data_IF_965172820129
#
_entry.id   IF_965172820129
#
_cell.length_a   1.000
_cell.length_b   1.000
_cell.length_c   1.000
_cell.angle_alpha   90.00
_cell.angle_beta   90.00
_cell.angle_gamma   90.00
#
_symmetry.space_group_name_H-M   'P 1'
#
loop_
_entity.id
_entity.type
_entity.pdbx_description
1 polymer ?
#
# COMPACT_ATOMS: atom_id res chain seq x y z
N UNK A 1 23.01 14.63 -15.27
CA UNK A 1 22.48 14.36 -16.62
C UNK A 1 21.02 15.56 -15.86
N UNK A 2 20.92 16.68 -16.31
CA UNK A 2 19.37 17.67 -16.11
C UNK A 2 18.84 16.99 -17.58
N UNK A 3 17.64 16.83 -17.30
CA UNK A 3 17.19 16.22 -18.95
C UNK A 3 15.38 17.13 -19.18
N UNK A 4 15.66 17.85 -19.92
CA UNK A 4 14.92 19.24 -19.82
C UNK A 4 14.27 19.14 -21.33
N UNK A 5 13.06 20.24 -21.55
CA UNK A 5 12.78 20.29 -23.00
C UNK A 5 12.69 19.17 -23.43
N UNK A 6 11.99 18.12 -22.94
CA UNK A 6 11.64 17.24 -24.13
C UNK A 6 10.32 16.67 -25.09
N UNK A 7 9.73 17.94 -24.99
CA UNK A 7 8.71 17.92 -26.20
C UNK A 7 7.45 17.14 -25.69
N UNK A 8 6.67 16.87 -26.50
CA UNK A 8 5.77 15.54 -26.49
C UNK A 8 6.48 14.31 -26.98
N UNK A 9 6.03 13.45 -25.99
CA UNK A 9 6.84 11.97 -25.67
C UNK A 9 5.67 10.70 -25.86
N UNK A 10 6.10 9.54 -26.34
CA UNK A 10 5.05 8.41 -25.52
C UNK A 10 5.34 7.96 -24.49
N UNK A 11 4.44 7.71 -23.76
CA UNK A 11 5.02 6.99 -22.77
C UNK A 11 4.05 5.14 -22.37
N UNK A 12 4.86 4.60 -21.73
CA UNK A 12 4.70 3.26 -21.98
C UNK A 12 3.84 2.85 -20.94
N UNK A 13 2.84 2.08 -20.60
CA UNK A 13 2.80 1.72 -18.61
C UNK A 13 1.38 2.63 -18.34
N UNK A 14 0.52 3.69 -18.66
CA UNK A 14 -0.25 4.51 -18.48
C UNK A 14 -1.45 3.51 -18.10
N UNK A 15 -1.69 2.36 -18.35
CA UNK A 15 -2.78 1.61 -17.88
C UNK A 15 -2.28 1.21 -16.03
N UNK A 16 -1.32 1.80 -16.03
CA UNK A 16 -0.74 1.50 -13.99
C UNK A 16 -1.55 2.28 -13.60
N UNK A 17 -1.67 3.60 -14.26
CA UNK A 17 -2.39 4.58 -13.57
C UNK A 17 -4.06 4.16 -13.58
N UNK A 18 -4.76 4.38 -12.54
CA UNK A 18 -6.11 3.60 -12.44
C UNK A 18 -7.03 4.83 -12.87
N UNK A 19 -8.17 4.51 -13.48
CA UNK A 19 -8.79 5.66 -13.58
C UNK A 19 -9.77 6.37 -12.72
N UNK A 20 -10.26 7.55 -13.07
CA UNK A 20 -11.02 8.52 -11.99
C UNK A 20 -9.93 8.94 -10.46
N UNK A 21 -8.76 8.55 -11.14
CA UNK A 21 -7.94 9.52 -10.44
C UNK A 21 -7.05 10.47 -10.26
N UNK A 22 -6.78 11.56 -9.62
CA UNK A 22 -6.52 13.05 -9.36
C UNK A 22 -5.11 12.58 -9.74
N UNK A 23 -4.16 13.01 -10.81
CA UNK A 23 -2.82 13.52 -10.70
C UNK A 23 -2.48 14.79 -9.84
N UNK A 24 -1.52 14.49 -9.27
CA UNK A 24 -0.81 15.35 -8.00
C UNK A 24 0.53 16.07 -8.50
N UNK A 25 1.15 14.99 -9.19
CA UNK A 25 2.58 15.21 -10.04
C UNK A 25 3.17 14.16 -10.69
N UNK A 26 4.21 14.85 -11.34
CA UNK A 26 5.30 13.74 -11.85
C UNK A 26 6.33 13.79 -11.80
N UNK A 27 7.58 12.59 -11.57
CA UNK A 27 8.97 13.37 -11.63
C UNK A 27 9.63 11.70 -12.41
N UNK A 28 10.24 12.40 -12.99
CA UNK A 28 11.13 11.41 -14.49
C UNK A 28 12.50 11.34 -13.18
N UNK A 29 12.02 9.69 -12.93
CA UNK A 29 13.38 8.70 -12.33
C UNK A 29 14.20 8.26 -13.31
N UNK A 30 15.22 8.39 -13.28
CA UNK A 30 16.68 7.23 -13.97
C UNK A 30 17.01 6.01 -13.50
N UNK A 31 16.75 4.86 -13.76
CA UNK A 31 17.33 3.63 -13.04
C UNK A 31 17.77 2.74 -14.46
N UNK A 32 18.93 2.23 -14.35
CA UNK A 32 19.42 1.04 -14.89
C UNK A 32 19.23 0.51 -16.26
N UNK A 33 17.65 0.97 -15.89
CA UNK A 33 16.89 0.13 -17.42
C UNK A 33 16.27 0.79 -17.99
N UNK A 34 16.21 1.79 -17.75
CA UNK A 34 15.74 3.37 -18.84
C UNK A 34 15.22 4.89 -17.70
N UNK A 35 14.36 5.24 -18.67
CA UNK A 35 13.79 6.84 -17.90
C UNK A 35 12.03 6.09 -17.22
N UNK A 36 11.32 6.53 -16.41
CA UNK A 36 10.29 5.94 -15.79
C UNK A 36 9.63 7.43 -15.70
N UNK A 37 8.89 7.38 -15.86
CA UNK A 37 7.55 8.56 -15.12
C UNK A 37 7.07 8.15 -13.71
N UNK A 38 7.41 8.86 -12.48
CA UNK A 38 6.64 7.97 -11.25
C UNK A 38 5.75 9.65 -10.98
N UNK A 39 4.38 8.71 -11.36
CA UNK A 39 3.00 9.57 -10.91
C UNK A 39 2.98 9.66 -9.97
N UNK A 40 2.52 10.73 -9.28
CA UNK A 40 1.77 10.48 -7.78
C UNK A 40 0.43 10.76 -8.45
N UNK A 41 -0.73 10.41 -7.68
CA UNK A 41 -2.24 9.83 -8.12
C UNK A 41 -3.29 10.01 -6.22
N UNK A 42 -4.83 11.03 -6.24
CA UNK A 42 -5.37 10.48 -4.91
C UNK A 42 -6.41 9.38 -6.12
N UNK A 43 -6.81 8.80 -4.84
CA UNK A 43 -7.78 8.14 -5.48
C UNK A 43 -8.84 8.62 -4.38
N UNK A 44 -9.91 8.84 -4.85
CA UNK A 44 -11.06 9.18 -4.47
C UNK A 44 -11.97 8.08 -3.06
N UNK A 45 -12.06 8.68 -1.72
CA UNK A 45 -12.91 7.74 -0.82
C UNK A 45 -13.32 6.92 -1.06
N UNK A 46 -12.91 5.59 -1.60
CA UNK A 46 -14.74 4.47 -1.87
C UNK A 46 -14.09 4.29 -3.69
N UNK A 47 -12.84 4.58 -4.20
CA UNK A 47 -12.65 3.81 -5.50
C UNK A 47 -11.12 3.64 -4.95
N UNK A 48 -11.07 3.34 -3.62
CA UNK A 48 -9.50 2.41 -3.02
C UNK A 48 -10.08 1.13 -3.63
N UNK A 49 -9.61 0.06 -4.15
CA UNK A 49 -9.58 -1.23 -3.94
C UNK A 49 -10.55 -1.33 -2.97
N UNK A 50 -11.80 -2.26 -2.91
CA UNK A 50 -12.37 -2.40 -1.17
C UNK A 50 -11.42 -2.64 -0.59
N UNK A 51 -11.51 -2.26 1.01
CA UNK A 51 -10.92 -2.95 1.70
C UNK A 51 -11.85 -4.50 1.73
N UNK A 52 -10.92 -5.03 2.43
CA UNK A 52 -11.05 -6.59 2.62
C UNK A 52 -12.76 -6.77 3.54
N UNK A 53 -14.03 -6.43 3.24
CA UNK A 53 -15.19 -7.15 3.80
C UNK A 53 -14.89 -5.72 4.65
N UNK A 54 -15.74 -4.59 4.40
CA UNK A 54 -15.85 -4.09 5.60
C UNK A 54 -16.85 -2.61 5.11
N UNK A 55 -18.48 -2.66 5.22
CA UNK A 55 -19.19 -2.30 4.92
C UNK A 55 -20.53 -2.94 3.84
N UNK A 56 -21.59 -3.35 4.86
CA UNK A 56 -22.81 -2.28 4.48
C UNK A 56 -23.26 -1.83 6.22
N UNK A 57 -24.34 -0.91 5.98
CA UNK A 57 -25.04 -0.47 7.29
C UNK A 57 -25.99 -1.55 6.79
N UNK A 58 -25.47 -2.85 7.54
CA UNK A 58 -26.86 -3.61 7.92
C UNK A 58 -27.91 -3.85 8.77
N UNK A 59 -28.77 -2.77 8.19
CA UNK A 59 -29.88 -2.76 9.23
C UNK A 59 -31.13 -3.56 8.51
N UNK A 60 -30.66 -4.66 9.31
CA UNK A 60 -31.93 -6.47 8.99
C UNK A 60 -31.77 -7.33 10.06
N UNK A 61 -32.93 -8.16 9.67
CA UNK A 61 -32.15 -9.42 10.27
C UNK A 61 -30.91 -10.44 9.81
N UNK A 62 -30.21 -10.20 8.81
CA UNK A 62 -29.23 -10.60 8.31
C UNK A 62 -28.10 -10.74 8.78
N UNK A 63 -28.07 -8.98 9.84
CA UNK A 63 -26.81 -8.55 10.28
C UNK A 63 -26.16 -9.29 11.47
N UNK A 64 -26.45 -10.56 11.91
CA UNK A 64 -27.09 -11.37 13.07
C UNK A 64 -25.29 -12.09 12.90
N UNK A 65 -25.32 -12.88 11.58
CA UNK A 65 -24.71 -13.94 10.94
C UNK A 65 -23.36 -13.43 10.65
N UNK A 66 -22.63 -12.13 10.20
CA UNK A 66 -21.66 -11.70 10.64
C UNK A 66 -20.86 -10.85 10.88
N UNK A 67 -21.35 -10.51 12.29
CA UNK A 67 -20.81 -9.86 13.42
C UNK A 67 -19.10 -10.17 14.02
N UNK A 68 -18.82 -11.55 13.61
CA UNK A 68 -17.37 -11.95 13.93
C UNK A 68 -16.26 -10.97 13.09
N UNK A 69 -16.93 -10.60 11.97
CA UNK A 69 -16.09 -10.25 11.02
C UNK A 69 -15.83 -8.67 10.65
N UNK A 70 -17.19 -8.07 11.01
CA UNK A 70 -17.60 -6.53 10.68
C UNK A 70 -17.60 -6.00 12.08
N UNK A 71 -16.87 -6.21 13.11
CA UNK A 71 -16.76 -5.75 14.22
C UNK A 71 -15.44 -4.76 14.30
N UNK A 72 -15.50 -3.55 14.40
CA UNK A 72 -14.21 -2.69 14.60
C UNK A 72 -13.63 -3.18 15.45
N UNK A 73 -12.13 -4.00 15.29
CA UNK A 73 -10.95 -4.60 15.92
C UNK A 73 -10.35 -3.39 16.20
N UNK A 74 -10.09 -3.03 17.47
CA UNK A 74 -9.13 -2.31 18.16
C UNK A 74 -7.67 -2.60 18.02
N UNK A 75 -6.62 -2.42 17.70
CA UNK A 75 -5.11 -2.30 17.46
C UNK A 75 -4.59 -1.52 18.49
N UNK A 76 -3.26 -2.86 19.30
CA UNK A 76 -2.72 -2.51 20.27
C UNK A 76 -1.31 -2.61 19.74
N UNK A 77 0.14 -1.92 20.15
CA UNK A 77 1.17 -2.22 19.61
C UNK A 77 2.35 -2.12 21.31
N UNK A 78 2.59 -3.31 21.69
CA UNK A 78 3.30 -3.57 22.85
C UNK A 78 4.89 -4.37 22.48
N UNK A 79 5.55 -4.09 23.64
CA UNK A 79 6.31 -4.61 23.98
C UNK A 79 7.09 -5.91 24.29
N UNK A 80 5.43 -7.01 24.90
CA UNK A 80 5.71 -8.40 24.62
C UNK A 80 4.91 -8.88 23.57
N UNK A 81 3.77 -8.43 23.10
CA UNK A 81 3.76 -8.99 21.80
C UNK A 81 3.30 -7.59 20.79
N UNK A 82 4.03 -7.86 19.40
CA UNK A 82 3.93 -6.41 18.60
C UNK A 82 2.92 -5.71 18.17
N UNK A 83 2.07 -6.17 17.50
CA UNK A 83 0.23 -6.50 17.65
C UNK A 83 -0.58 -7.22 18.24
N UNK A 84 -1.26 -6.29 18.81
CA UNK A 84 -2.40 -7.48 19.54
C UNK A 84 -3.79 -6.57 18.87
N UNK A 85 -4.92 -7.34 18.23
CA UNK A 85 -6.27 -7.39 17.67
C UNK A 85 -6.97 -7.59 19.31
N UNK A 86 -7.96 -6.46 19.80
CA UNK A 86 -9.28 -6.86 20.09
C UNK A 86 -9.95 -7.68 20.86
N UNK A 87 -9.47 -8.79 19.17
CA UNK A 87 -10.65 -10.22 19.31
C UNK A 87 -9.51 -11.16 19.65
N UNK A 88 -8.54 -11.08 20.63
CA UNK A 88 -7.85 -11.61 20.85
C UNK A 88 -6.42 -12.33 20.45
N UNK A 89 -6.39 -11.84 19.02
CA UNK A 89 -5.21 -12.51 17.76
C UNK A 89 -4.26 -11.66 18.37
N UNK A 90 -2.97 -12.03 18.58
CA UNK A 90 -1.52 -11.65 18.86
C UNK A 90 -0.69 -12.00 17.71
N UNK A 91 0.26 -11.11 16.89
CA UNK A 91 0.98 -10.96 15.78
C UNK A 91 2.45 -10.46 16.02
N UNK A 92 3.35 -11.61 16.44
CA UNK A 92 4.28 -10.86 16.48
C UNK A 92 5.12 -11.25 15.50
N UNK A 93 6.19 -9.98 14.89
CA UNK A 93 6.96 -9.62 13.25
C UNK A 93 8.50 -9.31 13.77
N UNK A 94 9.36 -10.51 12.93
CA UNK A 94 10.38 -9.79 13.01
C UNK A 94 10.91 -9.75 11.41
N UNK A 95 11.46 -8.26 11.40
CA UNK A 95 12.17 -7.78 9.78
C UNK A 95 13.74 -8.42 10.17
N UNK A 96 13.91 -9.86 9.69
CA UNK A 96 15.34 -10.10 9.94
C UNK A 96 16.37 -9.42 8.56
N UNK A 97 17.47 -9.50 9.09
CA UNK A 97 18.44 -8.81 7.62
C UNK A 97 18.78 -9.84 6.94
N UNK A 98 18.69 -9.90 5.82
CA UNK A 98 18.62 -11.00 4.55
C UNK A 98 20.35 -11.25 4.89
N UNK A 99 20.24 -13.12 4.68
CA UNK A 99 21.97 -13.95 4.61
C UNK A 99 23.16 -12.62 3.43
N UNK A 100 21.79 -12.03 2.34
CA UNK A 100 22.76 -11.11 1.22
C UNK A 100 23.44 -9.84 2.08
N UNK A 101 22.26 -9.40 2.58
CA UNK A 101 23.28 -7.91 3.25
C UNK A 101 23.92 -8.15 4.43
N UNK A 102 24.23 -9.33 5.15
CA UNK A 102 25.22 -9.51 6.16
C UNK A 102 26.10 -10.01 5.63
N UNK A 103 26.19 -11.24 4.35
CA UNK A 103 27.40 -10.66 3.66
C UNK A 103 28.00 -9.86 3.49
N UNK A 104 27.58 -8.64 2.53
CA UNK A 104 27.83 -7.77 2.01
C UNK A 104 28.56 -7.04 2.79
N UNK A 105 27.88 -6.49 4.09
CA UNK A 105 28.47 -5.89 5.23
C UNK A 105 29.72 -6.55 5.79
N UNK A 106 29.60 -7.87 5.94
CA UNK A 106 31.18 -8.39 6.18
C UNK A 106 32.51 -7.99 5.06
N UNK A 107 32.13 -7.38 4.08
CA UNK A 107 33.25 -7.39 3.48
C UNK A 107 33.47 -5.86 2.93
N UNK A 108 32.55 -5.13 3.60
CA UNK A 108 32.67 -3.26 3.68
C UNK A 108 33.67 -3.41 4.70
#
# INVERSE_FOLDING_TARGET
ARIQKLGNFRVLGLHQIPRGVEIAGAVLVRKPSGYYLHVTCYLPKGDSPKPIAGQPHVTGPRARTLRGYLEAVGLDFGIGSKLTLSNGIKIDFEVHETPRLKRLQRKL
#
